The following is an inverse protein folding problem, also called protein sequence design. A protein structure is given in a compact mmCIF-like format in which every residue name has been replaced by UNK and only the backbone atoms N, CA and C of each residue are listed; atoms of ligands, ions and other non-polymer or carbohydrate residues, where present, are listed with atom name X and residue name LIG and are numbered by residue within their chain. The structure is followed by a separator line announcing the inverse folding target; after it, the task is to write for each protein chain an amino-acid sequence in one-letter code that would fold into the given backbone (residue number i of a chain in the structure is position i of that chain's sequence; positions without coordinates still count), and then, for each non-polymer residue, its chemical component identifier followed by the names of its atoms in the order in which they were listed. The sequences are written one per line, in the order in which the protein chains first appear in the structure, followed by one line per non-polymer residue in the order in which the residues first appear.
data_IF_197452621819
#
_entry.id   IF_197452621819
#
_cell.length_a   1.000
_cell.length_b   1.000
_cell.length_c   1.000
_cell.angle_alpha   90.00
_cell.angle_beta   90.00
_cell.angle_gamma   90.00
#
_symmetry.space_group_name_H-M   'P 1'
#
loop_
_entity.id
_entity.type
_entity.pdbx_description
1 polymer ?
#
# COMPACT_ATOMS: atom_id res chain seq x y z
N UNK A 1 3.47 -19.13 -12.36
CA UNK A 1 4.98 -18.83 -11.27
C UNK A 1 5.96 -18.15 -12.24
N UNK A 2 6.62 -17.56 -11.52
CA UNK A 2 7.28 -16.88 -11.75
C UNK A 2 8.72 -17.85 -11.94
N UNK A 3 9.85 -17.67 -13.05
CA UNK A 3 11.06 -18.65 -13.33
C UNK A 3 11.57 -17.64 -12.59
N UNK A 4 12.38 -17.83 -11.14
CA UNK A 4 13.41 -17.28 -10.53
C UNK A 4 14.63 -17.40 -11.22
N UNK A 5 15.03 -17.98 -11.93
CA UNK A 5 16.62 -18.36 -12.12
C UNK A 5 16.23 -17.10 -13.92
N UNK A 6 15.27 -17.34 -14.45
CA UNK A 6 15.34 -16.49 -15.85
C UNK A 6 15.15 -15.16 -15.37
N UNK A 7 14.53 -14.75 -14.35
CA UNK A 7 14.23 -13.75 -13.86
C UNK A 7 15.23 -12.70 -13.30
N UNK A 8 16.25 -13.68 -12.55
CA UNK A 8 17.92 -13.44 -11.76
C UNK A 8 18.52 -13.36 -13.38
N UNK A 9 18.63 -14.10 -14.14
CA UNK A 9 19.30 -13.69 -15.24
C UNK A 9 19.11 -12.61 -15.85
N UNK A 10 18.18 -12.32 -16.13
CA UNK A 10 17.01 -10.51 -16.88
C UNK A 10 17.73 -9.88 -16.05
N UNK A 11 17.53 -9.70 -14.68
CA UNK A 11 17.92 -8.26 -13.72
C UNK A 11 19.23 -8.30 -14.09
N UNK A 12 20.03 -9.54 -13.73
CA UNK A 12 21.76 -9.02 -13.93
C UNK A 12 22.40 -8.67 -15.41
N UNK A 13 21.58 -8.99 -16.80
CA UNK A 13 22.02 -8.94 -17.72
C UNK A 13 21.17 -7.14 -17.96
N UNK A 14 20.09 -6.95 -17.94
CA UNK A 14 19.68 -5.73 -17.75
C UNK A 14 20.01 -4.09 -17.50
N UNK A 15 20.82 -4.93 -16.23
CA UNK A 15 21.68 -3.69 -15.32
C UNK A 15 20.86 -2.90 -14.52
N UNK A 16 19.37 -3.61 -14.28
CA UNK A 16 17.98 -2.77 -13.66
C UNK A 16 19.26 -2.36 -12.35
N UNK A 17 18.74 -1.44 -11.43
CA UNK A 17 19.15 -0.74 -10.55
C UNK A 17 17.94 -0.95 -9.35
N UNK A 18 17.17 -0.50 -9.86
CA UNK A 18 15.44 -0.76 -8.79
C UNK A 18 14.40 -2.07 -9.57
N UNK A 19 13.81 -2.14 -8.36
CA UNK A 19 13.04 -3.68 -8.79
C UNK A 19 11.74 -3.12 -7.65
N UNK A 20 10.36 -3.26 -8.50
CA UNK A 20 9.73 -3.00 -7.39
C UNK A 20 8.63 -4.54 -7.61
N UNK A 21 8.41 -5.17 -6.01
CA UNK A 21 7.77 -6.33 -6.12
C UNK A 21 6.47 -6.28 -5.13
N UNK A 22 5.12 -6.60 -5.29
CA UNK A 22 4.34 -7.06 -4.96
C UNK A 22 4.49 -7.83 -3.38
N UNK A 23 4.24 -7.65 -2.15
CA UNK A 23 4.39 -8.00 -1.16
C UNK A 23 4.48 -9.69 -1.27
N UNK A 24 3.53 -10.15 -1.95
CA UNK A 24 3.42 -11.58 -1.86
C UNK A 24 4.21 -12.15 -3.00
N UNK A 25 4.47 -11.70 -3.78
CA UNK A 25 5.62 -12.13 -4.66
C UNK A 25 7.24 -12.11 -4.06
N UNK A 26 7.04 -10.69 -3.10
CA UNK A 26 8.58 -10.68 -2.72
C UNK A 26 9.12 -11.83 -1.33
N UNK A 27 8.07 -12.17 -0.80
CA UNK A 27 7.67 -13.33 -0.34
C UNK A 27 7.95 -14.41 -0.42
N UNK A 28 7.68 -14.47 -2.12
CA UNK A 28 8.18 -15.98 -2.57
C UNK A 28 9.13 -16.51 -2.91
N UNK A 29 9.73 -15.27 -3.42
CA UNK A 29 11.49 -15.10 -3.87
C UNK A 29 11.88 -14.58 -3.42
N UNK A 30 12.29 -14.21 -1.90
CA UNK A 30 13.39 -13.93 -1.49
C UNK A 30 14.35 -14.58 -0.98
N UNK A 31 14.42 -15.72 -0.87
CA UNK A 31 15.33 -16.17 -0.65
C UNK A 31 16.00 -16.80 -2.22
N UNK A 32 15.39 -16.60 -3.35
CA UNK A 32 15.61 -17.24 -4.48
C UNK A 32 16.20 -16.28 -5.39
N UNK A 33 16.34 -15.34 -5.07
CA UNK A 33 17.25 -13.85 -5.79
C UNK A 33 17.44 -12.75 -4.46
N UNK A 34 18.08 -13.20 -3.82
CA UNK A 34 18.98 -12.86 -2.58
C UNK A 34 20.04 -11.98 -3.03
N UNK A 35 20.58 -12.61 -4.41
CA UNK A 35 21.64 -11.97 -5.38
C UNK A 35 21.50 -11.08 -5.79
N UNK A 36 20.24 -11.23 -6.63
CA UNK A 36 19.69 -10.00 -7.07
C UNK A 36 19.58 -9.09 -6.31
N UNK A 37 18.80 -8.91 -5.34
CA UNK A 37 18.67 -7.96 -4.11
C UNK A 37 19.88 -7.27 -3.53
N UNK A 38 20.69 -7.63 -3.39
CA UNK A 38 22.21 -6.95 -3.09
C UNK A 38 22.58 -6.27 -3.95
N UNK A 39 21.93 -6.41 -5.15
CA UNK A 39 23.15 -5.52 -6.18
C UNK A 39 21.81 -4.32 -6.40
N UNK A 40 20.58 -4.27 -5.90
CA UNK A 40 19.74 -2.96 -5.97
C UNK A 40 20.44 -2.26 -5.09
N UNK A 41 20.27 -0.97 -6.32
CA UNK A 41 19.94 0.44 -5.33
C UNK A 41 18.85 0.85 -4.71
N UNK A 42 17.85 0.18 -5.18
CA UNK A 42 16.51 -0.20 -4.47
C UNK A 42 15.29 -1.19 -4.65
N UNK A 43 15.40 -1.37 -3.85
CA UNK A 43 13.94 -2.68 -4.08
C UNK A 43 13.30 -1.78 -2.83
N UNK A 44 11.70 -1.75 -3.46
CA UNK A 44 10.92 -1.17 -3.33
C UNK A 44 9.41 -2.57 -2.98
N UNK A 45 8.86 -2.83 -1.92
CA UNK A 45 7.75 -3.86 -1.59
C UNK A 45 6.74 -3.03 -1.01
N UNK A 46 5.59 -3.69 -1.61
CA UNK A 46 4.00 -3.14 -1.00
C UNK A 46 3.06 -3.69 -1.72
N UNK A 47 1.93 -3.31 -1.43
CA UNK A 47 0.69 -3.50 -2.49
C UNK A 47 0.28 -4.37 -1.14
N UNK A 48 0.17 -4.82 0.24
CA UNK A 48 0.04 -5.20 0.96
C UNK A 48 0.66 -5.52 2.29
N UNK A 49 0.41 -6.03 3.75
CA UNK A 49 1.52 -5.43 4.79
C UNK A 49 2.13 -6.64 4.72
N UNK A 50 3.50 -6.04 4.89
CA UNK A 50 4.10 -7.14 4.71
C UNK A 50 5.01 -7.97 5.96
N UNK A 51 5.82 -8.41 5.62
CA UNK A 51 5.71 -9.96 6.68
C UNK A 51 7.39 -9.38 7.20
N UNK A 52 7.30 -9.03 8.55
CA UNK A 52 8.58 -8.47 8.89
C UNK A 52 9.67 -9.78 9.37
N UNK A 53 9.59 -10.81 9.60
CA UNK A 53 10.52 -11.73 9.05
C UNK A 53 11.11 -12.19 7.75
N UNK A 54 10.52 -11.90 6.88
CA UNK A 54 11.00 -12.13 5.78
C UNK A 54 11.95 -10.61 5.45
N UNK A 55 11.25 -9.35 5.83
CA UNK A 55 11.89 -8.35 5.37
C UNK A 55 13.57 -8.36 6.16
N UNK A 56 13.39 -8.96 7.77
CA UNK A 56 14.48 -9.16 8.87
C UNK A 56 15.69 -9.79 8.01
N UNK A 57 15.29 -11.05 7.32
CA UNK A 57 15.69 -12.30 6.47
C UNK A 57 16.40 -11.72 5.43
N UNK A 58 16.15 -10.96 4.59
CA UNK A 58 16.90 -10.13 3.61
C UNK A 58 17.43 -9.33 3.97
N UNK A 59 17.32 -8.57 4.87
CA UNK A 59 18.30 -7.41 5.44
C UNK A 59 19.65 -7.78 6.27
N UNK A 60 19.62 -8.99 6.79
CA UNK A 60 20.57 -9.65 7.58
C UNK A 60 21.49 -10.74 6.37
N UNK A 61 20.88 -10.94 5.45
CA UNK A 61 21.60 -12.11 4.46
C UNK A 61 22.05 -11.20 2.71
N UNK A 62 21.28 -10.44 2.50
CA UNK A 62 21.31 -9.62 1.09
C UNK A 62 20.61 -8.55 0.87
N UNK A 63 21.10 -7.57 2.05
CA UNK A 63 20.58 -6.01 1.62
C UNK A 63 20.82 -5.39 0.33
N UNK A 64 19.85 -5.24 -0.40
CA UNK A 64 19.82 -3.65 -1.06
C UNK A 64 20.22 -2.40 -0.61
N UNK A 65 20.72 -1.54 -1.35
CA UNK A 65 21.28 -0.97 -0.77
C UNK A 65 19.87 0.03 0.07
N UNK A 66 19.13 0.48 -0.55
CA UNK A 66 17.63 0.77 0.23
C UNK A 66 16.58 -0.41 0.04
N UNK A 67 15.71 -0.86 0.99
CA UNK A 67 14.48 -1.68 0.93
C UNK A 67 13.64 -0.71 1.72
N UNK A 68 12.76 -0.69 0.99
CA UNK A 68 11.50 0.64 0.87
C UNK A 68 10.21 -0.39 0.94
N UNK A 69 9.38 0.02 2.63
CA UNK A 69 7.59 -0.18 1.62
C UNK A 69 7.14 0.98 1.17
N UNK A 70 6.57 0.80 0.16
CA UNK A 70 5.53 1.25 -0.64
C UNK A 70 4.30 1.38 -0.33
N UNK A 71 3.69 2.03 0.29
CA UNK A 71 1.96 2.26 0.33
C UNK A 71 1.44 3.07 -0.58
N UNK A 72 0.14 2.74 -1.19
CA UNK A 72 -0.14 3.74 -1.90
C UNK A 72 -1.69 2.67 -3.02
N UNK A 73 -2.69 3.64 -2.84
CA UNK A 73 -3.74 3.02 -3.50
C UNK A 73 -3.27 3.01 -4.61
N UNK A 74 -4.12 2.58 -5.87
CA UNK A 74 -4.31 2.92 -7.22
C UNK A 74 -4.68 4.24 -7.87
N UNK A 75 -5.81 4.75 -7.06
CA UNK A 75 -6.35 5.98 -7.51
C UNK A 75 -5.23 7.15 -6.76
N UNK A 76 -4.37 6.99 -6.13
CA UNK A 76 -3.57 7.92 -6.01
C UNK A 76 -1.96 7.52 -6.67
N UNK A 77 -1.87 7.22 -7.13
CA UNK A 77 -0.49 6.90 -8.85
C UNK A 77 0.36 5.74 -7.78
N UNK A 78 -0.12 4.54 -7.29
CA UNK A 78 1.36 3.53 -7.02
C UNK A 78 1.93 4.05 -5.38
N UNK A 79 2.34 4.66 -5.30
CA UNK A 79 2.79 5.26 -3.69
C UNK A 79 2.43 6.41 -3.37
N UNK A 80 1.99 6.59 -2.41
CA UNK A 80 1.61 7.89 -1.56
C UNK A 80 3.07 8.23 -0.20
N UNK A 81 3.30 7.40 0.10
CA UNK A 81 4.44 6.65 1.29
C UNK A 81 5.23 6.06 0.54
N UNK A 82 6.25 6.64 1.46
CA UNK A 82 7.82 5.54 1.82
C UNK A 82 8.07 5.02 3.20
N UNK A 83 8.78 4.11 3.77
CA UNK A 83 9.24 3.49 4.86
C UNK A 83 10.55 3.20 4.43
N UNK A 84 11.78 3.30 4.53
CA UNK A 84 13.32 2.53 4.58
C UNK A 84 13.18 2.09 5.50
N UNK A 85 13.41 0.78 5.43
CA UNK A 85 13.74 -0.23 6.35
C UNK A 85 14.76 -0.89 6.90
N UNK A 86 16.17 -0.47 6.08
CA UNK A 86 17.67 -0.75 6.51
C UNK A 86 18.09 -0.38 8.05
N UNK A 87 16.84 0.64 8.51
CA UNK A 87 17.35 1.08 9.71
C UNK A 87 16.56 0.65 10.90
N UNK A 88 15.20 0.18 10.38
CA UNK A 88 14.12 -0.85 10.69
C UNK A 88 14.99 -1.97 12.03
N UNK A 89 16.18 -2.51 11.42
CA UNK A 89 16.07 -3.65 12.38
C UNK A 89 16.19 -4.24 13.62
N UNK A 90 14.89 -3.44 14.56
CA UNK A 90 14.76 -3.61 16.27
C UNK A 90 14.20 -4.73 16.06
N UNK A 91 14.75 -5.98 17.23
CA UNK A 91 14.22 -7.30 17.33
C UNK A 91 12.63 -7.15 17.38
N UNK A 92 12.59 -6.13 18.20
CA UNK A 92 10.99 -5.86 18.84
C UNK A 92 10.20 -5.72 18.00
N UNK A 93 10.10 -5.28 16.54
CA UNK A 93 8.92 -4.55 16.20
C UNK A 93 8.44 -5.36 15.19
N UNK A 94 6.81 -5.95 15.10
CA UNK A 94 6.40 -6.52 14.40
C UNK A 94 5.69 -6.23 13.14
N UNK A 95 5.68 -4.69 13.63
CA UNK A 95 4.58 -3.79 12.72
C UNK A 95 5.71 -3.07 12.12
N UNK A 96 5.59 -2.97 10.72
CA UNK A 96 6.02 -2.01 9.83
C UNK A 96 5.51 -1.15 9.39
N UNK A 97 5.77 0.36 9.21
CA UNK A 97 5.53 1.38 9.11
C UNK A 97 4.84 1.43 7.76
N UNK A 98 4.14 2.62 7.33
CA UNK A 98 3.58 3.20 6.15
C UNK A 98 4.91 4.47 5.43
N UNK A 99 5.23 4.72 6.64
CA UNK A 99 6.43 5.40 6.54
C UNK A 99 5.78 6.87 5.97
N UNK A 100 6.15 7.62 5.65
CA UNK A 100 6.02 9.04 5.39
C UNK A 100 5.77 9.56 3.58
N UNK A 101 5.12 10.81 3.42
CA UNK A 101 4.06 11.15 2.20
C UNK A 101 5.90 11.06 1.30
N UNK A 102 5.70 10.57 0.04
CA UNK A 102 6.97 10.96 -0.81
C UNK A 102 6.61 12.62 -1.16
N UNK A 103 7.41 13.18 -1.91
CA UNK A 103 7.24 14.49 -3.32
C UNK A 103 5.73 14.50 -3.33
N UNK A 104 5.35 15.83 -3.43
CA UNK A 104 4.45 16.77 -3.65
C UNK A 104 2.66 15.61 -3.49
N UNK A 105 2.69 14.75 -2.54
CA UNK A 105 1.48 13.96 -2.30
C UNK A 105 1.54 14.60 -0.63
N UNK A 106 0.67 14.58 -0.30
CA UNK A 106 -0.14 15.22 1.28
C UNK A 106 -0.77 14.01 2.04
N UNK A 107 -0.70 13.72 3.23
CA UNK A 107 -1.79 12.15 3.99
C UNK A 107 -2.19 12.88 5.18
N UNK A 108 -3.61 13.03 5.29
CA UNK A 108 -4.31 13.44 6.35
C UNK A 108 -4.91 12.16 7.22
N UNK A 109 -5.17 12.58 8.37
CA UNK A 109 -5.29 11.14 9.33
C UNK A 109 -6.61 11.59 9.83
N UNK A 110 -7.99 11.44 9.51
CA UNK A 110 -8.86 12.28 9.87
C UNK A 110 -9.93 11.45 10.59
N UNK A 111 -10.93 12.10 11.59
CA UNK A 111 -11.90 11.57 11.77
C UNK A 111 -13.51 11.37 11.20
N UNK A 112 -14.25 11.01 11.93
CA UNK A 112 -15.68 10.91 11.19
C UNK A 112 -16.63 11.98 10.87
N UNK A 113 -15.79 13.52 11.23
CA UNK A 113 -15.97 14.18 10.98
C UNK A 113 -15.16 15.08 9.87
N UNK A 114 -14.31 14.52 9.03
CA UNK A 114 -13.61 15.10 8.60
C UNK A 114 -11.76 15.82 9.14
N UNK A 115 -11.93 16.04 10.41
CA UNK A 115 -10.94 16.75 11.11
C UNK A 115 -9.66 15.81 11.79
N UNK A 116 -8.43 16.57 11.67
CA UNK A 116 -7.52 15.80 11.47
C UNK A 116 -7.14 15.75 12.86
N UNK A 117 -6.79 14.11 13.17
CA UNK A 117 -6.74 13.69 14.64
C UNK A 117 -5.26 13.76 15.21
N UNK A 118 -5.27 13.73 16.47
CA UNK A 118 -4.11 14.15 17.03
C UNK A 118 -3.15 13.08 17.21
N UNK A 119 -1.55 13.06 16.81
CA UNK A 119 -0.46 11.92 17.34
C UNK A 119 -1.25 10.76 17.79
N UNK A 120 -1.08 9.98 17.51
CA UNK A 120 -1.57 8.29 17.93
C UNK A 120 -2.96 7.95 18.33
N UNK A 121 -3.81 8.85 17.65
CA UNK A 121 -5.14 8.37 17.67
C UNK A 121 -5.48 8.40 16.04
N UNK A 122 -6.12 7.29 16.25
CA UNK A 122 -6.60 6.56 14.98
C UNK A 122 -7.87 7.17 14.42
N UNK A 123 -7.59 7.28 12.93
CA UNK A 123 -8.40 8.03 12.04
C UNK A 123 -8.28 7.19 10.45
N UNK A 124 -8.97 7.54 9.88
CA UNK A 124 -9.25 7.54 8.28
C UNK A 124 -8.29 7.92 7.18
N UNK A 125 -7.31 7.46 6.75
CA UNK A 125 -6.26 7.87 5.94
C UNK A 125 -6.75 8.48 4.10
N UNK A 126 -6.48 9.57 4.33
CA UNK A 126 -6.66 10.41 3.02
C UNK A 126 -5.74 11.26 2.37
N UNK A 127 -5.34 10.71 1.32
CA UNK A 127 -4.60 11.29 0.35
C UNK A 127 -4.69 12.51 -0.51
N UNK A 128 -4.17 13.88 -0.64
CA UNK A 128 -4.20 14.98 -1.43
C UNK A 128 -2.69 14.55 -2.09
N UNK A 129 -2.60 15.36 -3.66
CA UNK A 129 -1.65 15.99 -3.91
C UNK A 129 -1.53 15.46 -5.41
N UNK A 130 -0.91 15.92 -6.40
CA UNK A 130 -0.22 15.25 -7.99
C UNK A 130 -0.51 13.71 -8.18
N UNK A 131 -0.65 13.16 -7.25
CA UNK A 131 -0.67 11.52 -7.45
C UNK A 131 -2.47 11.57 -7.84
N UNK A 132 -3.09 11.92 -6.93
CA UNK A 132 -4.71 11.96 -7.06
C UNK A 132 -5.27 11.73 -8.37
N UNK A 133 -5.92 10.78 -8.52
CA UNK A 133 -6.50 10.57 -10.08
C UNK A 133 -7.74 11.33 -10.36
N UNK A 134 -7.78 11.35 -11.82
CA UNK A 134 -9.14 11.95 -11.86
C UNK A 134 -10.55 11.37 -11.58
N UNK A 135 -10.93 10.10 -11.63
CA UNK A 135 -11.93 9.53 -10.80
C UNK A 135 -12.24 8.06 -11.58
N UNK A 136 -13.38 6.93 -11.26
CA UNK A 136 -13.38 6.13 -11.68
C UNK A 136 -14.20 6.02 -13.01
N UNK A 137 -13.88 5.92 -14.04
CA UNK A 137 -14.14 5.57 -15.66
C UNK A 137 -15.86 5.07 -15.18
N UNK A 138 -16.43 5.84 -15.78
CA UNK A 138 -17.83 5.92 -16.04
C UNK A 138 -18.82 5.46 -14.57
N UNK A 139 -17.91 5.88 -13.59
CA UNK A 139 -18.97 5.68 -12.26
C UNK A 139 -18.87 7.46 -11.55
N UNK A 140 -19.50 7.99 -12.32
CA UNK A 140 -19.35 9.76 -11.36
C UNK A 140 -19.87 9.88 -10.08
N UNK A 141 -20.85 8.61 -9.68
CA UNK A 141 -21.38 8.57 -8.34
C UNK A 141 -20.44 8.24 -7.19
N UNK A 142 -19.51 7.24 -7.73
CA UNK A 142 -18.79 6.25 -6.49
C UNK A 142 -17.22 7.35 -6.99
N UNK A 143 -16.99 8.02 -8.05
CA UNK A 143 -16.01 8.73 -8.10
C UNK A 143 -16.24 10.19 -6.83
N UNK A 144 -17.48 11.02 -7.01
CA UNK A 144 -17.27 11.91 -6.09
C UNK A 144 -17.65 11.91 -4.75
N UNK A 145 -18.27 10.13 -4.10
CA UNK A 145 -17.83 9.74 -2.95
C UNK A 145 -16.41 9.70 -2.52
N UNK A 146 -15.60 9.05 -2.72
CA UNK A 146 -14.39 8.93 -3.14
C UNK A 146 -13.14 9.99 -3.31
N UNK A 147 -13.53 10.69 -4.43
CA UNK A 147 -13.04 11.72 -4.19
C UNK A 147 -13.18 12.87 -4.50
N UNK A 148 -13.07 13.63 -2.85
CA UNK A 148 -13.32 14.65 -2.18
C UNK A 148 -12.85 15.96 -2.49
N UNK A 149 -13.39 17.20 -2.14
CA UNK A 149 -12.16 18.22 -1.90
C UNK A 149 -11.72 18.12 -0.74
N UNK A 150 -10.56 18.47 -1.35
CA UNK A 150 -9.31 19.05 0.06
C UNK A 150 -9.21 20.52 0.36
N UNK A 151 -9.76 20.17 1.88
CA UNK A 151 -9.93 21.64 2.41
C UNK A 151 -8.60 21.93 2.95
N UNK A 152 -7.70 21.47 3.24
CA UNK A 152 -6.22 21.97 3.73
C UNK A 152 -5.54 22.17 2.35
N UNK A 153 -5.83 22.02 1.56
CA UNK A 153 -5.05 22.58 0.26
C UNK A 153 -5.30 23.70 0.00
N UNK A 154 -4.18 24.79 -0.49
CA UNK A 154 -4.42 26.16 -1.53
C UNK A 154 -5.08 26.06 -2.36
N UNK A 155 -4.52 24.90 -2.89
CA UNK A 155 -4.72 24.57 -4.48
C UNK A 155 -6.26 24.86 -5.44
N UNK A 156 -6.68 25.66 -5.72
CA UNK A 156 -8.29 25.47 -6.12
C UNK A 156 -8.17 24.15 -6.83
N UNK A 157 -9.65 23.70 -6.77
CA UNK A 157 -10.04 22.61 -6.57
C UNK A 157 -9.22 21.10 -6.82
N UNK A 158 -8.66 21.06 -5.40
CA UNK A 158 -7.65 20.68 -4.38
C UNK A 158 -8.71 19.38 -4.61
N UNK A 159 -8.33 18.04 -4.72
CA UNK A 159 -9.14 16.92 -4.02
C UNK A 159 -8.58 15.79 -3.20
N UNK A 160 -8.91 15.14 -2.56
CA UNK A 160 -8.05 14.10 -1.90
C UNK A 160 -8.70 12.36 -1.83
N UNK A 161 -7.80 11.85 -1.87
CA UNK A 161 -8.85 10.40 -1.93
C UNK A 161 -8.96 9.58 -0.54
N UNK A 162 -10.01 9.45 -0.51
CA UNK A 162 -10.76 8.81 0.71
C UNK A 162 -10.36 7.15 0.51
N UNK A 163 -9.27 6.51 0.97
CA UNK A 163 -8.58 4.85 1.20
C UNK A 163 -9.57 4.16 1.27
N UNK A 164 -10.36 4.45 2.83
CA UNK A 164 -11.42 2.97 3.67
C UNK A 164 -9.79 2.81 4.36
N UNK A 165 -8.65 2.71 4.14
CA UNK A 165 -7.77 2.09 5.45
C UNK A 165 -7.09 3.27 6.50
N UNK A 166 -7.39 2.58 7.69
CA UNK A 166 -6.90 3.48 8.94
C UNK A 166 -6.07 3.38 9.55
N UNK A 167 -5.60 4.58 9.92
CA UNK A 167 -3.69 4.94 10.52
C UNK A 167 -3.93 5.61 11.34
N UNK A 168 -2.61 5.82 12.45
CA UNK A 168 -2.02 6.74 13.11
C UNK A 168 -0.75 7.37 12.64
N UNK A 169 -0.64 8.64 12.95
CA UNK A 169 0.44 9.65 12.99
C UNK A 169 1.36 8.98 14.27
N UNK A 170 2.58 8.51 13.99
CA UNK A 170 3.29 8.17 15.25
C UNK A 170 4.66 9.32 15.30
N UNK A 171 4.98 9.15 17.00
CA UNK A 171 5.87 10.40 16.86
C UNK A 171 6.95 10.74 16.47
N UNK A 172 7.72 10.00 15.11
CA UNK A 172 8.36 10.27 14.54
C UNK A 172 7.88 10.55 12.95
N UNK A 173 6.88 10.93 12.95
CA UNK A 173 6.05 11.55 12.00
C UNK A 173 6.12 9.55 10.68
N UNK A 174 5.47 9.30 11.26
CA UNK A 174 5.47 7.92 10.38
C UNK A 174 4.28 7.67 10.73
N UNK A 175 3.18 7.10 9.40
CA UNK A 175 2.29 6.22 9.59
C UNK A 175 2.40 5.06 9.59
N UNK A 176 1.51 4.37 11.04
CA UNK A 176 1.21 3.11 11.60
C UNK A 176 0.12 2.54 10.59
N UNK A 177 -0.25 1.70 9.98
CA UNK A 177 -1.15 1.32 9.76
C UNK A 177 -2.36 0.11 10.70
N UNK A 178 -3.32 0.33 10.44
CA UNK A 178 -4.13 -0.21 11.90
C UNK A 178 -5.14 -1.03 10.92
N UNK A 179 -5.20 -1.29 9.70
CA UNK A 179 -6.51 -2.15 8.67
C UNK A 179 -7.23 -1.26 8.42
N UNK A 180 -8.47 -1.48 8.04
CA UNK A 180 -9.21 -0.81 7.19
C UNK A 180 -11.16 -0.74 7.70
N UNK A 181 -11.57 -0.01 7.67
CA UNK A 181 -12.76 0.56 7.82
C UNK A 181 -14.05 -0.20 7.00
N UNK A 182 -14.02 -0.72 6.19
CA UNK A 182 -14.65 -0.91 5.22
C UNK A 182 -14.35 -2.66 5.25
N UNK A 183 -15.03 -3.52 4.15
CA UNK A 183 -15.02 -4.92 4.00
C UNK A 183 -14.15 -5.16 3.02
N UNK A 184 -13.26 -4.04 2.34
CA UNK A 184 -12.35 -4.69 1.27
C UNK A 184 -11.14 -5.40 1.76
N UNK A 185 -10.61 -6.47 1.29
CA UNK A 185 -9.64 -7.33 1.66
C UNK A 185 -8.73 -7.65 0.68
N UNK A 186 -7.10 -7.62 0.91
CA UNK A 186 -6.19 -7.88 0.35
C UNK A 186 -5.42 -9.01 0.23
N UNK A 187 -5.50 -10.26 -0.63
CA UNK A 187 -4.99 -11.29 -0.90
C UNK A 187 -3.97 -11.55 -1.64
N UNK A 188 -2.78 -11.80 -1.64
CA UNK A 188 -1.47 -12.39 -2.25
C UNK A 188 -1.62 -10.82 -3.39
N UNK A 189 -1.98 -9.24 -2.52
CA UNK A 189 -1.65 -8.18 -3.10
C UNK A 189 -2.61 -7.97 -4.23
N UNK A 190 -3.74 -8.77 -4.56
CA UNK A 190 -5.30 -9.04 -5.10
C UNK A 190 -6.33 -7.83 -4.40
N UNK A 191 -6.70 -7.04 -4.48
CA UNK A 191 -8.06 -5.88 -3.72
C UNK A 191 -9.09 -6.42 -4.42
N UNK A 192 -9.77 -7.23 -2.82
CA UNK A 192 -10.97 -7.62 -3.76
C UNK A 192 -11.72 -7.32 -2.85
N UNK A 193 -13.11 -6.75 -3.22
CA UNK A 193 -14.58 -6.03 -2.78
C UNK A 193 -15.15 -7.26 -2.69
N UNK A 194 -15.50 -7.53 -1.30
CA UNK A 194 -16.60 -8.73 -1.25
C UNK A 194 -18.01 -8.57 -1.45
N UNK A 195 -18.49 -7.69 -1.38
CA UNK A 195 -19.48 -7.51 -2.09
C UNK A 195 -19.45 -7.15 -3.65
N UNK A 196 -18.78 -7.38 -4.11
CA UNK A 196 -18.84 -7.72 -5.87
C UNK A 196 -19.59 -8.83 -6.05
N UNK A 197 -18.73 -10.07 -5.34
CA UNK A 197 -19.12 -11.59 -5.24
C UNK A 197 -20.20 -11.43 -5.18
N UNK A 198 -20.63 -10.63 -3.81
CA UNK A 198 -22.00 -11.45 -3.68
C UNK A 198 -23.20 -10.83 -4.11
N UNK A 199 -22.90 -9.92 -4.79
CA UNK A 199 -23.55 -9.03 -5.72
C UNK A 199 -23.98 -10.25 -7.28
N UNK A 200 -22.58 -10.83 -7.54
CA UNK A 200 -22.67 -11.98 -8.86
C UNK A 200 -23.26 -13.22 -8.22
N UNK A 201 -22.76 -13.88 -7.20
CA UNK A 201 -23.66 -14.71 -6.21
C UNK A 201 -25.36 -14.45 -6.34
N UNK A 202 -25.41 -12.81 -6.21
CA UNK A 202 -27.11 -12.91 -5.78
C UNK A 202 -27.76 -12.66 -7.53
N UNK A 203 -26.60 -12.56 -8.51
CA UNK A 203 -27.63 -12.55 -9.91
C UNK A 203 -28.30 -13.84 -10.18
N UNK A 204 -27.51 -15.17 -9.65
CA UNK A 204 -28.22 -16.38 -10.45
C UNK A 204 -29.36 -16.52 -9.49
N UNK A 205 -30.38 -17.27 -10.64
CA UNK A 205 -32.02 -17.22 -10.25
C UNK A 205 -31.80 -18.04 -8.79
N UNK A 206 -31.55 -19.23 -7.81
CA UNK A 206 -31.09 -20.17 -7.88
C UNK A 206 -30.51 -19.94 -6.01
N UNK A 207 -30.35 -18.62 -6.53
CA UNK A 207 -29.39 -17.55 -4.70
C UNK A 207 -30.23 -16.29 -4.22
N UNK A 208 -30.73 -16.83 -2.94
CA UNK A 208 -31.70 -15.94 -2.28
C UNK A 208 -30.33 -14.94 -1.69
N UNK A 209 -29.71 -15.28 -1.04
CA UNK A 209 -29.09 -14.31 -0.44
C UNK A 209 -27.32 -14.94 -0.51
N UNK A 210 -26.27 -14.09 -0.01
CA UNK A 210 -24.97 -14.71 -0.16
C UNK A 210 -24.17 -13.61 0.53
N UNK A 211 -23.51 -14.29 1.51
CA UNK A 211 -22.30 -13.67 2.44
C UNK A 211 -21.53 -14.09 2.22
N UNK A 212 -20.03 -12.96 1.95
CA UNK A 212 -18.69 -13.74 1.54
C UNK A 212 -18.32 -13.12 2.85
N UNK A 213 -17.30 -13.88 3.75
CA UNK A 213 -16.48 -13.52 4.68
C UNK A 213 -14.81 -14.13 4.27
N UNK A 214 -13.79 -13.30 4.51
CA UNK A 214 -12.61 -13.65 4.51
C UNK A 214 -11.91 -13.76 5.88
#
# INVERSE_FOLDING_TARGET
VLDSVQFGRIMRESGATVLYLSAGLFNQVADQLAEVFAQLRYLIVGGDVLDASVIRRVLRNSPPQNLLNGYGPTETTTFATTCRLNDLIDEGSQKIPLGRPIGNTQVYILDGQGQPVPIGVTGEIHIGGDGVALGYLNRPELTAERFIPDPFSDAPDARMYRTGDLGRWRPDGAIEYLGRNDFQVKIRGFRIELGEIEARLAALAQVREAVVVA
#
